data_IF_319826036413
#
_entry.id   IF_319826036413
#
_cell.length_a   1.000
_cell.length_b   1.000
_cell.length_c   1.000
_cell.angle_alpha   90.00
_cell.angle_beta   90.00
_cell.angle_gamma   90.00
#
_symmetry.space_group_name_H-M   'P 1'
#
loop_
_entity.id
_entity.type
_entity.pdbx_description
1 polymer ?
#
# COMPACT_ATOMS: atom_id res chain seq x y z
N UNK A 1 26.66 22.10 20.18
CA UNK A 1 25.61 21.20 19.98
C UNK A 1 25.02 22.49 18.99
N UNK A 2 24.30 22.28 18.07
CA UNK A 2 23.69 23.15 16.75
C UNK A 2 22.23 23.34 17.80
N UNK A 3 22.19 24.98 18.23
CA UNK A 3 20.58 25.91 18.80
C UNK A 3 20.17 25.93 17.12
N UNK A 4 19.39 24.93 16.94
CA UNK A 4 18.37 25.68 15.32
C UNK A 4 17.13 26.14 16.12
N UNK A 5 17.41 26.42 17.41
CA UNK A 5 16.39 27.17 17.83
C UNK A 5 16.72 29.09 18.02
N UNK A 6 18.07 28.67 17.36
CA UNK A 6 18.47 31.02 17.15
C UNK A 6 18.05 30.98 15.73
N UNK A 7 17.89 30.08 14.78
CA UNK A 7 17.46 30.13 13.38
C UNK A 7 15.93 31.18 13.34
N UNK A 8 15.47 30.84 14.32
CA UNK A 8 14.12 31.64 14.20
C UNK A 8 13.22 30.49 13.24
N UNK A 9 11.68 30.43 13.48
CA UNK A 9 11.07 29.65 13.16
C UNK A 9 10.81 29.41 11.62
N UNK A 10 11.05 30.68 10.79
CA UNK A 10 11.09 30.87 9.94
C UNK A 10 11.98 29.95 8.89
N UNK A 11 12.88 30.12 9.07
CA UNK A 11 14.53 29.52 8.66
C UNK A 11 14.41 27.84 9.01
N UNK A 12 14.00 27.96 10.31
CA UNK A 12 13.70 26.10 10.51
C UNK A 12 12.62 25.53 9.70
N UNK A 13 11.68 26.22 9.59
CA UNK A 13 10.53 25.58 8.55
C UNK A 13 11.25 25.29 7.22
N UNK A 14 11.96 26.68 6.56
CA UNK A 14 12.79 26.10 5.07
C UNK A 14 13.55 25.19 5.16
N UNK A 15 14.51 24.99 6.26
CA UNK A 15 15.68 24.37 6.40
C UNK A 15 14.61 22.36 6.37
N UNK A 16 13.89 22.69 7.22
CA UNK A 16 13.03 21.60 7.35
C UNK A 16 12.80 20.64 5.84
N UNK A 17 11.54 21.80 5.35
CA UNK A 17 11.31 21.23 3.91
C UNK A 17 12.31 21.11 3.10
N UNK A 18 13.27 21.73 3.08
CA UNK A 18 14.47 21.59 2.10
C UNK A 18 15.37 20.39 2.27
N UNK A 19 15.12 19.79 3.59
CA UNK A 19 16.20 18.76 4.31
C UNK A 19 15.40 17.36 3.70
N UNK A 20 13.73 17.71 3.68
CA UNK A 20 13.13 16.50 3.63
C UNK A 20 13.43 16.76 1.95
N UNK A 21 13.22 17.65 0.90
CA UNK A 21 12.95 17.27 -0.17
C UNK A 21 14.48 16.69 -0.79
N UNK A 22 15.84 17.22 -0.35
CA UNK A 22 17.26 16.46 -0.53
C UNK A 22 17.03 15.19 -0.40
N UNK A 23 16.63 14.72 1.04
CA UNK A 23 16.49 13.40 1.58
C UNK A 23 15.61 12.64 0.20
N UNK A 24 14.37 12.82 -0.35
CA UNK A 24 13.32 12.00 -0.91
C UNK A 24 13.93 12.24 -2.43
N UNK A 25 14.91 12.85 -2.79
CA UNK A 25 16.07 12.68 -4.22
C UNK A 25 16.37 11.66 -4.15
N UNK A 26 17.24 11.16 -2.76
CA UNK A 26 18.10 9.49 -2.73
C UNK A 26 17.33 8.82 -3.15
N UNK A 27 16.08 8.49 -3.54
CA UNK A 27 15.18 7.62 -3.39
C UNK A 27 14.99 6.44 -2.18
N UNK A 28 15.57 7.04 -1.16
CA UNK A 28 15.51 5.93 0.44
C UNK A 28 14.17 5.65 0.57
N UNK A 29 13.42 4.94 1.24
CA UNK A 29 11.74 4.46 1.50
C UNK A 29 11.08 5.90 2.54
N UNK A 30 10.40 6.63 2.42
CA UNK A 30 9.85 7.58 2.94
C UNK A 30 9.40 7.70 4.00
N UNK A 31 9.55 6.55 5.03
CA UNK A 31 9.40 6.07 6.60
C UNK A 31 10.68 6.55 7.60
N UNK A 32 11.80 6.26 7.00
CA UNK A 32 13.39 6.32 7.66
C UNK A 32 13.53 7.85 7.17
N UNK A 33 13.40 8.36 5.96
CA UNK A 33 13.36 9.76 5.89
C UNK A 33 12.63 10.46 6.60
N UNK A 34 11.80 10.64 6.70
CA UNK A 34 10.96 11.85 7.69
C UNK A 34 11.19 11.40 9.05
N UNK A 35 11.74 10.10 9.85
CA UNK A 35 12.18 9.60 11.15
C UNK A 35 13.14 10.57 11.44
N UNK A 36 14.46 10.25 10.26
CA UNK A 36 15.70 11.09 10.72
C UNK A 36 15.57 12.78 10.15
N UNK A 37 14.83 13.09 9.84
CA UNK A 37 14.23 14.51 9.47
C UNK A 37 13.83 15.19 11.06
N UNK A 38 12.52 14.49 11.28
CA UNK A 38 11.91 14.39 12.79
C UNK A 38 13.19 14.90 13.93
N UNK A 39 13.74 13.59 13.91
CA UNK A 39 14.95 13.22 14.97
C UNK A 39 15.85 14.02 15.14
N UNK A 40 16.62 14.39 13.85
CA UNK A 40 17.18 15.69 13.60
C UNK A 40 16.75 17.23 14.43
N UNK A 41 15.60 17.48 13.88
CA UNK A 41 15.08 18.56 14.19
C UNK A 41 14.57 18.83 15.73
N UNK A 42 14.12 17.68 15.97
CA UNK A 42 13.76 17.15 17.67
C UNK A 42 14.81 17.60 18.28
N UNK A 43 16.13 16.93 18.40
CA UNK A 43 17.21 17.24 19.32
C UNK A 43 18.14 18.62 18.78
N UNK A 44 18.01 19.29 17.97
CA UNK A 44 18.34 19.81 17.51
C UNK A 44 17.94 21.63 18.09
N UNK A 45 16.57 21.23 18.24
CA UNK A 45 15.24 22.37 18.70
C UNK A 45 15.02 22.35 20.00
N UNK A 46 14.79 21.02 20.57
CA UNK A 46 14.38 21.02 22.07
C UNK A 46 15.39 20.10 22.76
N UNK A 47 17.13 20.24 22.30
CA UNK A 47 18.02 19.71 22.64
C UNK A 47 17.90 18.16 23.46
N UNK A 48 18.55 17.63 23.92
CA UNK A 48 18.30 15.47 24.19
C UNK A 48 17.63 15.27 25.09
N UNK A 49 16.82 16.07 25.86
CA UNK A 49 15.85 16.12 26.84
C UNK A 49 14.31 15.73 25.80
N UNK A 50 14.73 15.81 25.09
CA UNK A 50 13.23 15.83 24.14
C UNK A 50 13.25 13.74 23.53
N UNK A 51 14.70 13.20 24.25
CA UNK A 51 14.51 11.86 23.92
C UNK A 51 13.64 10.62 24.07
N UNK A 52 13.09 11.05 25.15
CA UNK A 52 11.88 10.25 26.19
C UNK A 52 10.44 10.94 25.53
N UNK A 53 10.37 11.65 25.04
CA UNK A 53 8.94 12.01 24.06
C UNK A 53 9.00 11.12 22.68
N UNK A 54 9.98 11.49 22.22
CA UNK A 54 10.59 10.27 20.36
C UNK A 54 9.86 8.95 21.13
N UNK A 55 10.69 8.24 21.91
CA UNK A 55 10.38 6.93 22.02
C UNK A 55 9.35 6.35 22.89
N UNK A 56 8.43 7.67 23.88
CA UNK A 56 7.02 7.35 24.34
C UNK A 56 6.35 7.32 23.12
N UNK A 57 5.87 8.15 21.99
CA UNK A 57 5.35 8.27 20.88
C UNK A 57 5.33 7.20 19.76
N UNK A 58 6.63 6.74 19.64
CA UNK A 58 7.36 5.43 19.02
C UNK A 58 6.32 3.97 19.56
N UNK A 59 6.59 4.07 20.88
CA UNK A 59 6.26 2.93 22.01
C UNK A 59 4.17 3.36 21.63
N UNK A 60 3.90 4.52 22.12
CA UNK A 60 2.41 4.22 21.97
C UNK A 60 1.69 3.98 20.15
N UNK A 61 3.09 4.19 19.36
CA UNK A 61 2.45 4.02 17.83
C UNK A 61 2.34 2.23 17.74
N UNK A 62 3.26 1.78 18.29
CA UNK A 62 3.59 -0.02 17.79
C UNK A 62 2.53 -0.71 18.97
N UNK A 63 2.26 -0.17 19.86
CA UNK A 63 1.06 -0.51 21.04
C UNK A 63 -0.13 0.02 20.47
N UNK A 64 -0.32 -0.09 19.17
CA UNK A 64 -1.94 0.73 18.44
C UNK A 64 -2.54 -0.80 18.59
N UNK A 65 -3.60 -1.24 18.87
CA UNK A 65 -4.29 -2.54 18.70
C UNK A 65 -4.55 -2.65 17.51
N UNK A 66 -5.04 -1.49 17.20
CA UNK A 66 -5.48 -1.58 15.24
C UNK A 66 -4.61 -1.81 14.32
N UNK A 67 -2.78 -1.69 14.99
CA UNK A 67 -1.94 -2.50 13.88
C UNK A 67 -2.07 -4.13 13.91
N UNK A 68 -2.68 -4.69 14.84
CA UNK A 68 -2.69 -6.13 15.02
C UNK A 68 -3.83 -6.85 13.46
N UNK A 69 -4.92 -5.83 13.04
CA UNK A 69 -5.13 -6.39 11.86
C UNK A 69 -4.45 -6.48 10.78
N UNK A 70 -3.25 -6.04 10.46
CA UNK A 70 -1.80 -5.99 9.93
C UNK A 70 -1.37 -7.15 9.46
N UNK A 71 -1.39 -7.62 10.54
CA UNK A 71 -0.46 -9.38 10.63
C UNK A 71 -1.46 -10.16 10.40
N UNK A 72 -2.79 -10.38 11.00
CA UNK A 72 -4.03 -10.98 10.67
C UNK A 72 -4.53 -10.80 8.95
N UNK A 73 -4.54 -9.94 8.42
CA UNK A 73 -4.93 -9.61 6.90
C UNK A 73 -3.59 -10.25 6.28
N UNK A 74 -2.48 -10.08 6.31
CA UNK A 74 -1.23 -10.74 5.50
C UNK A 74 -1.48 -12.51 5.82
N UNK A 75 -1.58 -12.87 7.06
CA UNK A 75 -2.15 -14.46 7.26
C UNK A 75 -3.29 -14.95 6.49
N UNK A 76 -4.58 -14.05 6.58
CA UNK A 76 -5.12 -14.30 6.23
C UNK A 76 -5.41 -14.66 4.21
N UNK A 77 -4.79 -13.34 3.29
CA UNK A 77 -4.17 -13.08 2.34
C UNK A 77 -3.32 -14.83 1.63
N UNK A 78 -2.21 -15.08 2.98
CA UNK A 78 -1.30 -15.72 2.43
C UNK A 78 -1.71 -17.56 2.64
N UNK A 79 -3.04 -17.33 3.27
CA UNK A 79 -3.92 -18.69 3.39
C UNK A 79 -5.12 -19.03 2.16
N UNK A 80 -4.71 -17.74 1.73
CA UNK A 80 -5.99 -17.38 0.75
C UNK A 80 -5.03 -17.93 -0.95
N UNK A 81 -3.65 -17.40 -0.86
CA UNK A 81 -2.98 -17.94 -1.64
C UNK A 81 -2.94 -18.97 -1.68
N UNK A 82 -2.68 -20.14 -0.62
CA UNK A 82 -2.58 -21.13 -0.66
C UNK A 82 -3.42 -22.33 -0.97
N UNK A 83 -4.93 -21.65 -0.82
CA UNK A 83 -6.20 -22.62 -1.23
C UNK A 83 -6.14 -22.70 -2.40
N UNK A 84 -5.61 -22.08 -3.82
CA UNK A 84 -5.91 -21.81 -4.95
C UNK A 84 -7.29 -20.62 -5.07
N UNK A 85 -7.82 -20.42 -3.98
CA UNK A 85 -9.48 -19.96 -4.40
C UNK A 85 -9.51 -18.72 -5.28
N UNK A 86 -8.19 -18.45 -5.76
CA UNK A 86 -8.69 -17.16 -7.11
C UNK A 86 -8.62 -17.92 -8.38
N UNK A 87 -7.96 -19.28 -8.14
CA UNK A 87 -8.18 -20.08 -9.81
C UNK A 87 -9.51 -20.45 -9.84
N UNK A 88 -10.12 -20.90 -8.71
CA UNK A 88 -11.18 -21.23 -8.71
C UNK A 88 -12.26 -20.34 -8.83
N UNK A 89 -12.27 -19.76 -8.14
CA UNK A 89 -13.04 -17.50 -8.79
C UNK A 89 -13.36 -17.59 -10.23
N UNK A 90 -11.95 -17.39 -10.48
CA UNK A 90 -11.11 -17.21 -11.68
C UNK A 90 -12.36 -18.13 -13.04
N UNK A 91 -12.41 -19.16 -12.35
CA UNK A 91 -13.16 -20.21 -13.24
C UNK A 91 -14.74 -20.20 -13.14
N UNK A 92 -14.83 -20.21 -12.07
CA UNK A 92 -16.61 -19.87 -11.61
C UNK A 92 -17.15 -18.48 -12.45
N UNK A 93 -16.36 -17.53 -12.41
CA UNK A 93 -16.77 -16.09 -13.23
C UNK A 93 -16.11 -16.19 -14.51
N UNK A 94 -15.94 -17.16 -15.39
CA UNK A 94 -15.67 -17.49 -16.82
C UNK A 94 -17.20 -18.16 -17.03
N UNK A 95 -17.67 -19.70 -16.41
CA UNK A 95 -18.94 -19.56 -16.33
C UNK A 95 -19.69 -18.94 -16.32
N UNK A 96 -19.56 -18.13 -15.43
CA UNK A 96 -20.53 -17.21 -15.56
C UNK A 96 -21.06 -16.03 -16.47
N UNK A 97 -19.74 -15.35 -17.06
CA UNK A 97 -19.62 -14.53 -17.66
C UNK A 97 -19.80 -14.57 -19.46
N UNK A 98 -20.46 -16.20 -19.99
CA UNK A 98 -20.96 -16.02 -20.68
C UNK A 98 -20.57 -15.87 -21.99
N UNK A 99 -21.06 -16.03 -23.21
CA UNK A 99 -20.63 -15.15 -25.21
C UNK A 99 -20.41 -14.32 -24.90
N UNK A 100 -19.89 -13.28 -24.08
CA UNK A 100 -20.27 -11.80 -24.40
C UNK A 100 -18.84 -11.08 -24.59
N UNK A 101 -19.00 -10.72 -25.96
CA UNK A 101 -17.78 -10.00 -26.92
C UNK A 101 -17.02 -8.84 -25.69
N UNK A 102 -15.78 -8.79 -25.08
CA UNK A 102 -14.98 -7.71 -24.30
C UNK A 102 -15.35 -9.03 -22.64
N UNK A 103 -16.36 -10.18 -22.60
CA UNK A 103 -16.35 -10.66 -21.48
C UNK A 103 -15.13 -11.21 -21.01
N UNK A 104 -13.96 -11.99 -21.06
CA UNK A 104 -12.56 -11.99 -20.48
C UNK A 104 -12.22 -11.04 -19.37
N UNK A 105 -11.71 -9.29 -20.36
CA UNK A 105 -11.72 -8.62 -19.74
C UNK A 105 -12.37 -7.65 -18.51
N UNK A 106 -13.52 -8.14 -18.82
CA UNK A 106 -14.18 -7.65 -17.55
C UNK A 106 -15.02 -8.64 -16.33
N UNK A 107 -14.68 -9.83 -16.80
CA UNK A 107 -14.29 -11.05 -15.56
C UNK A 107 -13.47 -10.32 -15.12
N UNK A 108 -12.25 -10.41 -15.68
CA UNK A 108 -10.67 -10.06 -15.18
C UNK A 108 -10.86 -9.38 -13.99
N UNK A 109 -11.34 -8.08 -14.34
CA UNK A 109 -11.77 -6.69 -13.53
C UNK A 109 -12.57 -7.06 -12.05
N UNK A 110 -13.61 -8.11 -12.41
CA UNK A 110 -14.11 -8.48 -11.51
C UNK A 110 -13.90 -9.55 -10.11
N UNK A 111 -12.86 -10.09 -10.98
CA UNK A 111 -12.09 -11.07 -10.41
C UNK A 111 -11.06 -10.97 -9.51
N UNK A 112 -10.40 -9.36 -9.98
CA UNK A 112 -9.63 -8.57 -9.68
C UNK A 112 -10.09 -7.78 -7.87
N UNK A 113 -11.43 -7.52 -8.18
CA UNK A 113 -12.01 -6.43 -6.94
C UNK A 113 -12.45 -7.62 -5.88
N UNK A 114 -12.76 -8.65 -6.25
CA UNK A 114 -13.28 -9.73 -5.45
C UNK A 114 -10.94 -10.44 -4.42
N UNK A 115 -10.19 -10.44 -5.01
CA UNK A 115 -9.17 -11.09 -5.08
C UNK A 115 -8.65 -9.47 -3.83
N UNK A 116 -9.02 -8.10 -4.27
CA UNK A 116 -8.40 -6.92 -3.86
C UNK A 116 -8.90 -6.91 -2.27
N UNK A 117 -9.95 -7.19 -2.41
CA UNK A 117 -10.85 -7.36 -1.31
C UNK A 117 -10.60 -8.48 -0.39
N UNK A 118 -9.82 -9.12 -0.47
CA UNK A 118 -8.81 -10.33 0.45
C UNK A 118 -7.60 -10.14 0.45
N UNK A 119 -7.05 -10.20 -0.20
CA UNK A 119 -5.47 -9.65 -0.03
C UNK A 119 -5.02 -8.03 0.20
N UNK A 120 -5.07 -7.64 -0.12
CA UNK A 120 -5.01 -6.14 0.10
C UNK A 120 -3.75 -5.36 -0.04
N UNK A 121 -3.08 -6.29 -1.15
CA UNK A 121 -1.77 -6.33 -2.10
C UNK A 121 -1.35 -6.04 -3.23
N UNK A 122 -1.24 -4.83 -3.58
CA UNK A 122 -0.97 -5.07 -5.14
C UNK A 122 0.05 -6.07 -5.93
N UNK A 123 1.02 -5.75 -5.00
CA UNK A 123 2.39 -6.57 -5.88
C UNK A 123 1.59 -8.26 -6.52
N UNK A 124 1.66 -8.94 -5.21
CA UNK A 124 1.06 -10.24 -5.35
C UNK A 124 -0.27 -10.38 -6.40
N UNK A 125 -1.37 -9.48 -5.87
CA UNK A 125 -2.35 -9.84 -7.45
C UNK A 125 -2.03 -9.81 -8.53
N UNK A 126 -1.15 -8.68 -9.06
CA UNK A 126 -0.74 -8.13 -10.47
C UNK A 126 0.01 -9.32 -10.94
N UNK A 127 0.36 -10.36 -10.41
CA UNK A 127 1.32 -10.95 -10.59
C UNK A 127 0.79 -12.43 -10.70
N UNK A 128 -0.81 -12.65 -9.74
CA UNK A 128 -1.46 -13.36 -10.01
C UNK A 128 -2.74 -13.68 -11.42
N UNK A 129 -2.53 -12.46 -11.02
CA UNK A 129 -3.74 -12.19 -12.79
C UNK A 129 -2.86 -12.30 -13.77
N UNK A 130 -1.74 -12.07 -14.00
CA UNK A 130 -0.09 -11.73 -14.97
C UNK A 130 -0.36 -12.58 -15.47
N UNK A 131 -0.35 -14.05 -14.28
CA UNK A 131 -0.21 -15.44 -14.89
C UNK A 131 -1.19 -15.96 -15.02
N UNK A 132 -2.42 -15.79 -14.89
CA UNK A 132 -3.78 -16.51 -14.96
C UNK A 132 -4.80 -15.94 -15.92
N UNK A 133 -4.90 -14.52 -15.92
CA UNK A 133 -5.53 -13.90 -17.35
C UNK A 133 -4.73 -13.10 -18.67
N UNK A 134 -3.72 -12.78 -18.05
CA UNK A 134 -2.87 -12.27 -19.19
C UNK A 134 -2.65 -13.37 -20.16
N UNK A 135 -2.06 -14.64 -20.31
CA UNK A 135 -1.77 -15.94 -21.56
C UNK A 135 -3.39 -15.75 -22.41
N UNK A 136 -4.36 -15.90 -21.33
CA UNK A 136 -5.94 -16.33 -21.71
C UNK A 136 -6.16 -15.20 -22.48
N UNK A 137 -6.23 -13.95 -22.28
CA UNK A 137 -6.58 -13.02 -23.14
C UNK A 137 -5.99 -12.37 -24.34
N UNK A 138 -4.40 -13.29 -24.59
CA UNK A 138 -3.70 -13.31 -26.03
C UNK A 138 -3.96 -13.96 -26.69
N UNK A 139 -4.40 -15.47 -26.33
CA UNK A 139 -4.82 -16.32 -26.94
C UNK A 139 -6.23 -16.36 -27.43
N UNK A 140 -7.12 -15.42 -26.90
CA UNK A 140 -8.29 -14.98 -27.60
C UNK A 140 -8.46 -13.85 -28.54
N UNK A 141 -6.90 -12.93 -28.88
CA UNK A 141 -6.40 -12.07 -29.97
C UNK A 141 -7.07 -10.69 -29.05
N UNK A 142 -7.49 -10.62 -27.84
CA UNK A 142 -7.09 -8.98 -27.51
C UNK A 142 -5.72 -8.43 -27.73
N UNK A 143 -6.12 -7.08 -27.98
CA UNK A 143 -4.94 -6.06 -28.32
C UNK A 143 -3.84 -6.34 -26.66
N UNK A 144 -2.23 -6.34 -27.02
CA UNK A 144 -1.99 -6.49 -26.30
C UNK A 144 -1.51 -5.13 -24.90
N UNK A 145 -2.34 -4.13 -25.58
CA UNK A 145 -1.89 -3.10 -24.43
C UNK A 145 -3.39 -2.88 -23.78
N UNK A 146 -4.38 -3.21 -23.79
CA UNK A 146 -5.41 -3.55 -23.59
C UNK A 146 -5.29 -4.84 -22.56
N UNK A 147 -5.19 -5.74 -23.06
CA UNK A 147 -4.81 -6.91 -21.89
C UNK A 147 -3.69 -6.72 -20.77
N UNK A 148 -2.68 -5.75 -21.01
CA UNK A 148 -1.86 -5.50 -20.07
C UNK A 148 -2.14 -4.19 -19.02
N UNK A 149 -3.02 -3.26 -19.58
CA UNK A 149 -3.79 -2.19 -18.85
C UNK A 149 -4.71 -2.62 -18.03
N UNK A 150 -5.67 -3.61 -18.75
CA UNK A 150 -6.59 -4.27 -17.42
C UNK A 150 -6.23 -5.22 -16.57
N UNK A 151 -5.04 -6.06 -16.63
CA UNK A 151 -3.92 -6.84 -15.54
C UNK A 151 -3.95 -5.74 -14.66
N UNK A 152 -2.92 -4.79 -15.33
CA UNK A 152 -2.73 -3.79 -14.29
C UNK A 152 -3.56 -3.27 -13.66
N UNK A 153 -4.81 -2.48 -14.22
CA UNK A 153 -5.68 -1.46 -13.66
C UNK A 153 -6.46 -2.66 -12.32
N UNK A 154 -6.56 -3.94 -13.26
CA UNK A 154 -7.18 -4.74 -11.91
C UNK A 154 -6.47 -5.14 -10.55
N UNK A 155 -4.68 -5.39 -10.69
CA UNK A 155 -4.44 -5.33 -9.79
C UNK A 155 -4.03 -4.17 -8.67
N UNK A 156 -3.97 -2.72 -9.79
CA UNK A 156 -3.78 -1.99 -8.75
C UNK A 156 -5.01 -1.44 -7.84
N UNK A 157 -6.12 -2.27 -7.97
CA UNK A 157 -7.62 -2.21 -7.16
C UNK A 157 -7.19 -2.70 -6.13
N UNK A 158 -6.64 -3.55 -5.60
CA UNK A 158 -5.68 -3.62 -4.08
C UNK A 158 -5.78 -3.26 -3.05
N UNK A 159 -5.53 -1.83 -3.14
CA UNK A 159 -5.56 -1.23 -1.84
C UNK A 159 -6.64 -0.11 -2.16
N UNK A 160 -7.58 -0.47 -2.62
CA UNK A 160 -8.93 0.74 -2.72
C UNK A 160 -9.87 -0.07 -2.04
N UNK A 161 -9.75 -0.95 -2.82
CA UNK A 161 -11.50 -2.12 -2.10
C UNK A 161 -11.13 -2.69 -0.48
N UNK A 162 -12.17 -2.35 0.46
CA UNK A 162 -12.13 -3.17 1.62
C UNK A 162 -12.48 -4.62 1.75
N UNK A 163 -11.96 -5.02 2.61
CA UNK A 163 -10.90 -4.51 3.62
C UNK A 163 -9.54 -4.78 3.05
N UNK A 164 -9.08 -3.34 3.33
CA UNK A 164 -7.23 -3.66 2.51
C UNK A 164 -6.50 -2.87 4.05
N UNK A 165 -5.40 -3.22 3.81
CA UNK A 165 -4.30 -2.92 5.05
C UNK A 165 -3.99 -1.26 5.00
N UNK A 166 -4.20 -0.49 3.58
CA UNK A 166 -4.31 0.92 3.67
C UNK A 166 -5.29 1.66 4.14
N UNK A 167 -6.40 1.05 4.07
CA UNK A 167 -7.76 1.60 4.22
C UNK A 167 -7.65 1.74 6.10
N UNK A 168 -7.34 0.61 6.78
CA UNK A 168 -6.87 0.12 7.75
C UNK A 168 -5.94 1.49 8.71
N UNK A 169 -5.30 1.34 7.95
CA UNK A 169 -4.00 2.87 8.95
C UNK A 169 -4.70 4.51 8.15
N UNK A 170 -5.44 4.63 7.16
CA UNK A 170 -6.10 5.48 6.56
C UNK A 170 -6.91 6.03 8.00
N UNK A 171 -8.08 5.03 8.73
CA UNK A 171 -8.82 4.74 9.76
C UNK A 171 -8.29 5.99 10.80
N UNK A 172 -7.06 4.88 11.15
CA UNK A 172 -6.37 4.81 11.98
C UNK A 172 -5.83 6.64 12.59
N UNK A 173 -4.96 7.28 10.82
CA UNK A 173 -4.66 8.24 10.78
C UNK A 173 -5.75 9.46 11.27
N UNK A 174 -7.09 9.05 10.44
CA UNK A 174 -8.03 9.66 10.53
C UNK A 174 -8.96 9.74 11.83
N UNK A 175 -8.47 9.15 12.97
CA UNK A 175 -9.23 8.62 13.78
C UNK A 175 -10.48 8.45 13.86
N UNK A 176 -10.77 7.35 13.29
CA UNK A 176 -11.92 6.99 12.90
C UNK A 176 -12.55 5.76 12.90
N UNK A 177 -11.51 5.18 13.51
CA UNK A 177 -11.55 3.60 14.02
C UNK A 177 -11.09 3.09 14.96
#
# INVERSE_FOLDING_TARGET
>A
MFELSALGVEWGTILLFSMMVVLLILGKPLAYLTGFVAMFFAIGWFGPNVLPLLTSRIYSFVGEYTLIAVPMFVLMASLLDRTNIARDLYNAMQIFGGRIRGGVAVQTLIVAVFLAAMSGIIGGETVLLGMLALPQMLRLGYDKKLAIGTVCAGGSLGTMVPPSIVLIIYGLTSNVS
#
